data_IF_220194569407
#
_entry.id   IF_220194569407
#
_cell.length_a   1.000
_cell.length_b   1.000
_cell.length_c   1.000
_cell.angle_alpha   90.00
_cell.angle_beta   90.00
_cell.angle_gamma   90.00
#
_symmetry.space_group_name_H-M   'P 1'
#
loop_
_entity.id
_entity.type
_entity.pdbx_description
1 polymer ?
#
# COMPACT_ATOMS: atom_id res chain seq x y z
N UNK A 1 19.30 7.44 -6.70
CA UNK A 1 18.64 7.90 -6.82
C UNK A 1 17.89 8.19 -8.59
N UNK A 2 16.81 7.78 -8.09
CA UNK A 2 15.55 7.13 -9.14
C UNK A 2 15.06 8.11 -10.00
N UNK A 3 15.95 8.55 -10.72
CA UNK A 3 15.80 9.89 -11.87
C UNK A 3 14.40 9.22 -12.87
N UNK A 4 14.90 7.77 -13.32
CA UNK A 4 13.81 7.48 -14.51
C UNK A 4 12.05 7.24 -14.20
N UNK A 5 12.05 6.58 -12.84
CA UNK A 5 10.59 6.33 -12.31
C UNK A 5 10.03 7.69 -11.96
N UNK A 6 10.42 8.96 -11.39
CA UNK A 6 9.94 10.00 -11.50
C UNK A 6 9.39 10.81 -12.57
N UNK A 7 10.53 10.29 -13.77
CA UNK A 7 10.08 10.62 -14.33
C UNK A 7 8.64 10.20 -15.84
N UNK A 8 9.03 9.14 -15.54
CA UNK A 8 7.65 8.22 -16.27
C UNK A 8 6.58 8.39 -15.26
N UNK A 9 6.26 8.62 -14.00
CA UNK A 9 5.31 8.55 -13.23
C UNK A 9 4.46 9.94 -13.45
N UNK A 10 5.44 11.39 -13.56
CA UNK A 10 5.09 12.54 -13.94
C UNK A 10 4.30 12.63 -15.08
N UNK A 11 5.08 12.02 -16.39
CA UNK A 11 5.02 11.82 -17.83
C UNK A 11 3.51 11.02 -18.05
N UNK A 12 3.08 10.08 -17.68
CA UNK A 12 2.13 9.49 -17.17
C UNK A 12 1.23 9.82 -16.56
N UNK A 13 1.10 10.39 -15.73
CA UNK A 13 0.17 11.07 -14.59
C UNK A 13 0.01 12.93 -15.33
N UNK A 14 0.38 13.45 -16.11
CA UNK A 14 0.79 14.75 -17.01
C UNK A 14 -0.44 14.09 -18.32
N UNK A 15 -0.08 12.84 -18.82
CA UNK A 15 -0.85 12.39 -20.03
C UNK A 15 -2.71 12.32 -19.45
N UNK A 16 -2.18 11.11 -18.60
CA UNK A 16 -3.55 10.71 -18.39
C UNK A 16 -4.58 12.38 -17.85
N UNK A 17 -4.07 13.46 -17.00
CA UNK A 17 -4.72 14.49 -16.76
C UNK A 17 -5.17 15.23 -18.27
N UNK A 18 -4.24 15.06 -19.10
CA UNK A 18 -4.15 15.57 -20.26
C UNK A 18 -5.40 15.16 -21.52
N UNK A 19 -5.47 14.06 -20.67
CA UNK A 19 -6.59 13.02 -21.74
C UNK A 19 -7.97 13.64 -20.96
N UNK A 20 -8.34 13.61 -19.62
CA UNK A 20 -9.32 13.78 -19.16
C UNK A 20 -9.66 15.43 -19.43
N UNK A 21 -9.03 16.55 -19.59
CA UNK A 21 -8.90 17.78 -19.97
C UNK A 21 -9.43 18.16 -21.17
N UNK A 22 -8.98 17.02 -22.22
CA UNK A 22 -9.47 16.76 -23.26
C UNK A 22 -10.64 16.32 -23.49
N UNK A 23 -10.88 15.28 -22.73
CA UNK A 23 -12.29 14.52 -23.06
C UNK A 23 -13.24 15.46 -22.20
N UNK A 24 -12.77 15.97 -21.63
CA UNK A 24 -13.57 16.97 -21.10
C UNK A 24 -14.10 18.27 -22.16
N UNK A 25 -13.15 18.36 -22.70
CA UNK A 25 -14.06 19.49 -23.29
C UNK A 25 -14.86 19.19 -24.75
N UNK A 26 -14.34 17.58 -25.17
CA UNK A 26 -15.43 16.95 -26.27
C UNK A 26 -16.34 16.92 -26.14
N UNK A 27 -16.60 16.47 -24.61
CA UNK A 27 -18.29 16.31 -23.86
C UNK A 27 -18.95 17.77 -23.80
N UNK A 28 -18.11 18.48 -23.22
CA UNK A 28 -18.89 19.65 -22.01
C UNK A 28 -18.06 21.35 -23.10
N UNK A 29 -17.21 21.08 -24.10
CA UNK A 29 -16.65 22.24 -24.39
C UNK A 29 -15.72 23.21 -23.96
N UNK A 30 -16.03 24.50 -23.46
CA UNK A 30 -15.10 25.35 -22.38
C UNK A 30 -15.16 25.15 -21.02
N UNK A 31 -16.61 24.54 -20.93
CA UNK A 31 -16.90 24.29 -19.70
C UNK A 31 -16.05 23.14 -19.13
N UNK A 32 -16.14 21.80 -19.70
CA UNK A 32 -15.64 21.06 -19.74
C UNK A 32 -14.12 20.62 -19.19
N UNK A 33 -13.27 22.03 -19.80
CA UNK A 33 -11.86 22.14 -19.91
C UNK A 33 -11.57 22.27 -18.00
N UNK A 34 -12.54 22.87 -17.46
CA UNK A 34 -12.87 23.55 -16.02
C UNK A 34 -12.98 21.89 -15.02
N UNK A 35 -14.00 21.40 -15.63
CA UNK A 35 -14.89 20.41 -15.19
C UNK A 35 -13.63 19.02 -15.11
N UNK A 36 -12.75 18.75 -16.37
CA UNK A 36 -11.63 17.83 -16.56
C UNK A 36 -10.79 17.96 -15.44
N UNK A 37 -10.04 19.80 -15.42
CA UNK A 37 -8.71 20.06 -14.42
C UNK A 37 -9.48 19.94 -13.09
N UNK A 38 -10.90 20.20 -12.55
CA UNK A 38 -10.85 20.07 -11.66
C UNK A 38 -10.75 18.41 -11.03
N UNK A 39 -11.27 17.65 -11.92
CA UNK A 39 -11.90 15.90 -11.60
C UNK A 39 -9.96 15.48 -11.83
N UNK A 40 -9.35 15.51 -12.69
CA UNK A 40 -7.83 15.41 -12.54
C UNK A 40 -7.29 15.78 -11.30
N UNK A 41 -7.54 16.59 -10.59
CA UNK A 41 -6.76 17.36 -9.39
C UNK A 41 -7.22 16.44 -8.86
N UNK A 42 -8.80 16.07 -8.12
CA UNK A 42 -9.47 15.57 -7.01
C UNK A 42 -8.95 13.75 -7.39
N UNK A 43 -8.75 13.41 -8.61
CA UNK A 43 -8.56 12.10 -8.57
C UNK A 43 -6.64 11.61 -8.58
N UNK A 44 -6.17 12.98 -8.84
CA UNK A 44 -4.20 12.88 -8.43
C UNK A 44 -4.31 12.97 -6.74
N UNK A 45 -5.02 14.04 -6.08
CA UNK A 45 -5.22 13.94 -4.99
C UNK A 45 -5.68 12.74 -4.27
N UNK A 46 -7.02 12.68 -4.56
CA UNK A 46 -7.47 10.55 -4.05
C UNK A 46 -6.56 9.80 -4.53
N UNK A 47 -6.10 9.33 -4.91
CA UNK A 47 -4.92 8.58 -5.64
C UNK A 47 -4.04 8.66 -5.06
N UNK A 48 -3.38 9.97 -4.35
CA UNK A 48 -2.55 9.72 -3.71
C UNK A 48 -2.60 9.47 -2.25
N UNK A 49 -3.79 10.01 -1.65
CA UNK A 49 -4.07 9.95 -0.95
C UNK A 49 -5.12 8.43 0.01
N UNK A 50 -5.76 7.72 -1.46
CA UNK A 50 -6.16 6.41 -1.01
C UNK A 50 -5.29 5.10 -2.28
N UNK A 51 -4.16 5.68 -2.14
CA UNK A 51 -3.18 4.64 -3.10
C UNK A 51 -3.20 3.51 -2.64
N UNK A 52 -3.14 3.61 -0.81
CA UNK A 52 -3.19 2.41 0.04
C UNK A 52 -4.02 1.15 0.06
N UNK A 53 -5.02 2.33 0.83
CA UNK A 53 -6.34 1.65 -0.10
C UNK A 53 -7.12 0.46 -1.15
N UNK A 54 -6.53 1.70 -2.19
CA UNK A 54 -7.15 0.71 -3.67
C UNK A 54 -5.95 -0.11 -3.84
N UNK A 55 -4.72 -0.30 -3.45
CA UNK A 55 -3.75 -1.56 -3.43
C UNK A 55 -4.06 -2.53 -2.41
N UNK A 56 -4.90 -2.45 -1.56
CA UNK A 56 -5.45 -3.52 -0.76
C UNK A 56 -6.65 -4.21 -1.17
N UNK A 57 -7.54 -3.11 -2.22
CA UNK A 57 -9.20 -4.02 -2.10
C UNK A 57 -8.35 -4.29 -3.54
N UNK A 58 -7.60 -3.75 -4.22
CA UNK A 58 -7.13 -4.52 -5.36
C UNK A 58 -6.68 -6.19 -5.05
N UNK A 59 -6.14 -6.36 -3.72
CA UNK A 59 -5.62 -7.57 -3.61
C UNK A 59 -7.06 -8.29 -2.75
N UNK A 60 -7.64 -8.00 -2.47
CA UNK A 60 -8.81 -8.60 -1.57
C UNK A 60 -8.08 -8.67 -0.17
N UNK A 61 -8.06 -7.81 -0.07
CA UNK A 61 -6.87 -8.36 1.24
C UNK A 61 -7.73 -8.47 2.06
N UNK A 62 -8.34 -9.35 3.77
CA UNK A 62 -8.80 -9.31 4.82
C UNK A 62 -8.36 -9.18 5.47
N UNK A 63 -8.75 -8.25 6.65
CA UNK A 63 -8.07 -7.49 7.75
C UNK A 63 -7.73 -8.88 8.70
N UNK A 64 -6.73 -9.05 8.99
CA UNK A 64 -6.19 -10.09 10.53
C UNK A 64 -6.02 -9.36 11.70
N UNK A 65 -7.43 -9.73 12.10
CA UNK A 65 -7.93 -9.70 13.95
C UNK A 65 -8.64 -10.80 14.09
N UNK A 66 -8.85 -10.85 15.66
CA UNK A 66 -9.09 -12.26 16.40
C UNK A 66 -10.43 -12.31 15.53
N UNK A 67 -11.30 -11.74 15.58
CA UNK A 67 -12.49 -12.65 15.14
C UNK A 67 -12.79 -13.07 13.63
N UNK A 68 -11.90 -12.38 12.70
CA UNK A 68 -11.91 -12.61 10.91
C UNK A 68 -11.12 -13.93 10.83
N UNK A 69 -9.59 -13.93 11.27
CA UNK A 69 -8.33 -14.49 11.35
C UNK A 69 -7.72 -15.40 12.30
N UNK A 70 -9.00 -15.66 13.27
CA UNK A 70 -8.20 -16.20 14.65
C UNK A 70 -6.96 -17.02 14.54
N UNK A 71 -6.41 -17.68 13.71
CA UNK A 71 -5.34 -18.44 13.54
C UNK A 71 -4.28 -17.70 13.34
N UNK A 72 -4.40 -17.15 12.07
CA UNK A 72 -3.28 -16.33 11.74
C UNK A 72 -3.05 -15.20 12.82
N UNK A 73 -3.63 -14.46 13.07
CA UNK A 73 -3.78 -13.66 14.21
C UNK A 73 -2.68 -14.14 15.12
N UNK A 74 -3.27 -14.99 15.62
CA UNK A 74 -2.74 -16.14 16.82
C UNK A 74 -0.91 -16.13 16.85
N UNK A 75 -0.90 -16.24 15.16
CA UNK A 75 0.74 -16.49 14.51
C UNK A 75 1.27 -15.19 14.54
N UNK A 76 0.83 -14.04 13.33
CA UNK A 76 1.70 -13.15 13.02
C UNK A 76 1.85 -11.74 13.97
N UNK A 77 0.63 -11.85 15.08
CA UNK A 77 -0.17 -10.39 15.57
C UNK A 77 1.89 -10.79 16.54
N UNK A 78 2.10 -11.70 17.96
CA UNK A 78 3.08 -11.85 18.46
C UNK A 78 4.37 -11.21 17.87
N UNK A 79 4.69 -12.03 16.42
CA UNK A 79 5.85 -11.35 15.93
C UNK A 79 6.11 -9.81 15.75
N UNK A 80 4.94 -9.56 15.66
CA UNK A 80 4.92 -8.17 14.56
C UNK A 80 4.72 -7.45 16.14
N UNK A 81 4.09 -7.39 17.18
CA UNK A 81 4.37 -6.61 18.13
C UNK A 81 5.16 -6.72 19.03
N UNK A 82 6.20 -7.61 18.85
CA UNK A 82 7.44 -8.21 19.57
C UNK A 82 8.64 -7.18 18.90
N UNK A 83 8.08 -6.82 17.72
CA UNK A 83 9.36 -6.08 16.77
C UNK A 83 8.97 -4.94 16.72
N UNK A 84 7.77 -4.45 16.74
CA UNK A 84 7.22 -2.87 16.88
C UNK A 84 7.96 -2.86 18.20
N UNK A 85 7.31 -2.95 19.64
CA UNK A 85 7.82 -2.83 20.59
C UNK A 85 9.36 -2.73 20.54
N UNK A 86 10.31 -3.48 19.69
CA UNK A 86 11.71 -3.02 20.03
C UNK A 86 12.02 -2.41 19.37
N UNK A 87 11.49 -1.69 18.28
CA UNK A 87 11.82 -0.66 17.15
C UNK A 87 10.83 0.51 17.34
N UNK A 88 10.21 0.60 18.66
CA UNK A 88 9.79 2.14 19.54
C UNK A 88 8.39 2.18 18.14
N UNK A 89 7.84 1.58 17.16
CA UNK A 89 6.93 2.05 16.44
C UNK A 89 5.74 1.25 16.83
N UNK A 90 4.36 2.02 16.22
CA UNK A 90 3.74 1.79 17.02
C UNK A 90 2.24 0.46 16.42
N UNK A 91 1.47 -0.80 16.62
CA UNK A 91 1.93 -1.71 15.82
C UNK A 91 0.57 -1.00 14.16
N UNK A 92 0.99 -1.71 13.43
CA UNK A 92 0.54 -1.39 12.29
C UNK A 92 -0.91 -2.14 11.73
N UNK A 93 -1.91 -1.95 11.19
CA UNK A 93 -2.88 -3.14 11.08
C UNK A 93 -2.43 -4.23 9.93
N UNK A 94 -2.78 -5.35 10.24
CA UNK A 94 -2.56 -6.22 10.07
C UNK A 94 -3.41 -7.29 8.64
N UNK A 95 -2.84 -7.44 7.62
CA UNK A 95 -3.85 -7.90 6.44
C UNK A 95 -3.15 -9.28 6.51
N UNK A 96 -4.48 -10.21 5.63
CA UNK A 96 -4.33 -10.81 4.90
C UNK A 96 -4.73 -11.31 3.49
N UNK A 97 -3.77 -11.96 2.10
CA UNK A 97 -4.06 -11.90 0.87
C UNK A 97 -3.94 -13.25 0.47
N UNK A 98 -4.90 -13.56 -0.14
CA UNK A 98 -5.43 -14.84 -0.29
C UNK A 98 -4.42 -15.34 -1.96
N UNK A 99 -3.53 -15.22 -1.85
CA UNK A 99 -2.17 -15.50 -3.05
C UNK A 99 -1.32 -17.03 -2.69
N UNK A 100 -1.06 -17.91 -3.65
CA UNK A 100 -0.09 -18.91 -3.29
C UNK A 100 1.09 -18.59 -3.33
N UNK A 101 1.82 -17.57 -3.94
CA UNK A 101 2.85 -16.78 -4.42
C UNK A 101 3.19 -15.96 -2.83
N UNK A 102 4.41 -16.71 -2.63
CA UNK A 102 5.10 -16.46 -1.08
C UNK A 102 5.15 -14.86 -1.01
N UNK A 103 4.84 -13.87 -0.67
CA UNK A 103 4.99 -12.46 -0.48
C UNK A 103 4.62 -11.69 0.94
N UNK A 104 5.35 -11.07 1.35
CA UNK A 104 4.87 -10.00 2.73
C UNK A 104 5.02 -8.42 2.51
N UNK A 105 4.55 -7.58 2.53
CA UNK A 105 5.02 -6.04 2.76
C UNK A 105 4.73 -5.38 3.35
N UNK A 106 5.41 -4.07 3.71
CA UNK A 106 4.82 -3.11 4.72
C UNK A 106 4.33 -1.80 3.69
N UNK A 107 2.97 -1.16 4.18
CA UNK A 107 2.84 -0.03 3.48
C UNK A 107 2.38 0.81 4.03
N UNK A 108 1.79 2.33 3.71
CA UNK A 108 1.20 3.36 5.14
C UNK A 108 2.07 4.69 4.32
N UNK A 109 1.28 5.67 5.10
CA UNK A 109 1.84 6.80 4.68
C UNK A 109 3.34 7.10 6.01
N UNK A 110 2.82 6.93 6.97
CA UNK A 110 3.93 6.99 8.06
C UNK A 110 3.68 6.12 8.92
N UNK A 111 4.54 5.67 10.24
CA UNK A 111 4.40 4.92 11.06
C UNK A 111 3.27 4.71 11.83
N UNK A 112 2.60 5.20 11.72
CA UNK A 112 1.32 5.51 12.44
C UNK A 112 -0.25 5.38 11.97
N UNK A 113 0.37 5.39 10.12
CA UNK A 113 -0.83 4.58 9.78
C UNK A 113 -0.17 3.60 8.94
N UNK A 114 0.97 2.97 9.06
CA UNK A 114 1.44 1.21 8.68
C UNK A 114 0.18 0.40 8.74
N UNK A 115 0.37 -0.43 7.80
CA UNK A 115 -0.50 -1.77 7.48
C UNK A 115 0.69 -2.80 6.62
N UNK A 116 0.67 -3.96 7.47
CA UNK A 116 1.62 -5.10 7.20
C UNK A 116 0.64 -5.88 6.56
N UNK A 117 1.12 -6.71 5.29
CA UNK A 117 0.35 -7.74 4.71
C UNK A 117 1.13 -8.76 4.64
N UNK A 118 0.42 -10.12 4.31
CA UNK A 118 0.81 -11.50 4.24
C UNK A 118 -0.14 -12.09 3.17
N UNK A 119 0.48 -12.84 2.47
CA UNK A 119 0.43 -13.65 2.02
C UNK A 119 -0.13 -15.42 2.35
N UNK A 120 -0.93 -15.54 1.63
CA UNK A 120 -1.32 -17.04 2.25
C UNK A 120 0.09 -18.18 2.31
N UNK A 121 0.38 -17.82 0.70
CA UNK A 121 1.73 -18.64 0.71
C UNK A 121 2.78 -18.31 1.44
N UNK A 122 3.11 -17.39 1.79
CA UNK A 122 4.56 -16.85 2.76
C UNK A 122 4.05 -17.52 4.00
N UNK A 123 2.96 -17.69 4.65
CA UNK A 123 2.63 -17.92 5.55
C UNK A 123 2.51 -19.56 6.19
N UNK A 124 2.27 -20.43 4.60
CA UNK A 124 2.39 -21.64 4.40
C UNK A 124 4.21 -22.16 4.40
N UNK A 125 4.89 -21.30 3.74
CA UNK A 125 6.55 -21.66 3.42
C UNK A 125 7.53 -21.63 4.10
N UNK A 126 6.95 -20.58 5.27
CA UNK A 126 8.21 -19.52 6.21
C UNK A 126 7.68 -20.25 7.49
N UNK A 127 8.62 -20.71 8.27
CA UNK A 127 8.47 -20.73 9.54
C UNK A 127 8.48 -19.54 10.61
N UNK A 128 8.20 -19.64 11.61
CA UNK A 128 8.61 -17.99 12.38
C UNK A 128 9.37 -17.41 12.91
N UNK A 129 10.52 -18.19 12.59
CA UNK A 129 11.81 -17.26 12.92
C UNK A 129 12.37 -16.49 11.16
N UNK A 130 11.83 -17.40 10.40
CA UNK A 130 12.11 -17.19 8.78
C UNK A 130 11.12 -15.47 8.93
N UNK A 131 9.90 -16.14 9.06
CA UNK A 131 8.52 -15.14 9.20
C UNK A 131 8.94 -13.42 10.02
N UNK A 132 9.57 -13.62 11.10
CA UNK A 132 10.33 -12.68 12.28
C UNK A 132 11.22 -11.74 11.35
N UNK A 133 12.53 -12.76 10.68
CA UNK A 133 12.99 -11.76 9.80
C UNK A 133 12.64 -10.83 8.15
N UNK A 134 11.65 -11.63 7.66
CA UNK A 134 11.12 -10.87 6.80
C UNK A 134 10.22 -9.08 7.08
N UNK A 135 9.64 -9.24 8.19
CA UNK A 135 8.57 -8.80 9.12
C UNK A 135 10.00 -7.67 9.64
N UNK A 136 10.61 -7.87 10.29
CA UNK A 136 11.42 -7.06 10.79
C UNK A 136 12.46 -6.16 9.24
N UNK A 137 12.51 -6.80 8.38
CA UNK A 137 12.99 -5.85 7.32
C UNK A 137 11.82 -5.01 6.53
N UNK A 138 10.51 -5.21 6.84
CA UNK A 138 9.58 -4.52 5.94
C UNK A 138 9.30 -3.69 7.22
N UNK A 139 9.07 -3.54 8.57
CA UNK A 139 8.87 -2.90 9.41
C UNK A 139 10.55 -1.71 9.76
N UNK A 140 11.37 -2.36 9.03
CA UNK A 140 12.65 -1.49 8.67
C UNK A 140 11.90 -0.63 7.65
N UNK A 141 11.45 -0.61 6.35
CA UNK A 141 11.37 0.40 5.42
C UNK A 141 9.78 1.53 6.23
N UNK A 142 9.09 1.47 7.29
CA UNK A 142 8.46 1.71 8.02
C UNK A 142 8.87 2.54 8.71
N UNK A 143 10.12 2.47 9.52
CA UNK A 143 10.64 3.02 9.96
C UNK A 143 11.35 3.87 9.69
N UNK A 144 12.04 4.41 8.14
CA UNK A 144 12.84 5.23 7.72
C UNK A 144 11.90 5.64 6.76
N UNK A 145 10.90 5.62 6.41
CA UNK A 145 9.86 6.17 5.11
C UNK A 145 10.09 5.42 3.85
N UNK A 146 10.89 4.73 3.53
CA UNK A 146 10.98 4.43 2.37
C UNK A 146 9.73 3.43 1.76
N UNK A 147 8.07 3.70 2.89
CA UNK A 147 7.49 2.96 2.06
C UNK A 147 6.66 3.02 1.16
N UNK A 148 7.18 4.02 0.09
CA UNK A 148 6.87 4.00 -1.53
C UNK A 148 7.82 3.79 -2.56
N UNK A 149 8.79 3.26 -1.85
CA UNK A 149 9.48 2.13 -2.65
C UNK A 149 10.23 0.83 -1.99
N UNK A 150 9.37 -0.10 -1.73
CA UNK A 150 10.29 -1.49 -1.99
C UNK A 150 8.98 -2.21 -2.26
N UNK A 151 9.50 -3.28 -2.67
CA UNK A 151 9.75 -4.57 -4.24
C UNK A 151 7.67 -5.41 -4.47
#
# INVERSE_FOLDING_TARGET
MHSGNTLKTVLLLGLLSGLLVIGGQVIGGRNGIYIGLLLAVVMNFAGYFFSDKIALASYSAQPVTPEQNPEVYRRVEPIVANLTRRMGLPMPKLWLIDEDSPNAFATGRNPEHASVAFTTGILRVMDNRELEGVVAHELGHVLHRDILISS
#
